data_IF_126442237405
#
_entry.id   IF_126442237405
#
_cell.length_a   1.000
_cell.length_b   1.000
_cell.length_c   1.000
_cell.angle_alpha   90.00
_cell.angle_beta   90.00
_cell.angle_gamma   90.00
#
_symmetry.space_group_name_H-M   'P 1'
#
loop_
_entity.id
_entity.type
_entity.pdbx_description
1 polymer ?
#
# COMPACT_ATOMS: atom_id res chain seq x y z
N UNK A 1 10.41 -12.67 -9.94
CA UNK A 1 10.54 -11.95 -9.10
C UNK A 1 10.08 -11.72 -8.19
N UNK A 2 9.58 -11.84 -7.09
CA UNK A 2 8.62 -11.55 -5.98
C UNK A 2 9.15 -10.25 -5.81
N UNK A 3 7.90 -8.97 -5.66
CA UNK A 3 8.36 -7.80 -5.01
C UNK A 3 8.20 -7.59 -3.46
N UNK A 4 7.26 -8.59 -3.10
CA UNK A 4 7.25 -8.44 -1.60
C UNK A 4 8.71 -8.97 -0.82
N UNK A 5 9.54 -9.06 -0.15
CA UNK A 5 10.28 -9.90 0.98
C UNK A 5 9.60 -11.08 1.51
N UNK A 6 10.33 -11.84 1.64
CA UNK A 6 9.79 -12.83 2.62
C UNK A 6 9.62 -12.29 4.05
N UNK A 7 8.03 -12.91 4.66
CA UNK A 7 7.41 -12.22 5.84
C UNK A 7 7.20 -10.68 5.95
N UNK A 8 7.24 -9.87 4.78
CA UNK A 8 6.07 -8.68 4.87
C UNK A 8 5.33 -8.91 5.25
N UNK A 9 5.24 -7.25 6.10
CA UNK A 9 4.33 -6.73 6.56
C UNK A 9 3.86 -5.67 6.38
N UNK A 10 1.92 -5.53 6.95
CA UNK A 10 1.72 -4.10 6.62
C UNK A 10 0.95 -3.79 7.26
N UNK A 11 0.40 -2.29 7.80
CA UNK A 11 -0.68 -1.75 8.44
C UNK A 11 -1.61 -1.17 7.33
N UNK A 12 -2.85 -1.05 8.20
CA UNK A 12 -3.51 0.20 7.27
C UNK A 12 -4.64 1.02 8.70
N UNK A 13 -4.37 2.45 8.42
CA UNK A 13 -4.89 2.98 9.55
C UNK A 13 -4.46 3.03 10.74
N UNK A 14 -3.08 2.69 10.23
CA UNK A 14 -2.04 2.42 12.27
C UNK A 14 -2.37 1.14 12.70
N UNK A 15 -3.50 0.20 12.28
CA UNK A 15 -3.71 -1.05 12.35
C UNK A 15 -3.27 -2.06 11.27
N UNK A 16 -1.97 -3.05 12.37
CA UNK A 16 -1.32 -4.29 11.18
C UNK A 16 -2.45 -4.84 11.26
N UNK A 17 -2.71 -5.65 9.62
CA UNK A 17 -3.50 -6.52 9.09
C UNK A 17 -2.79 -7.70 8.35
N UNK A 18 -3.67 -8.96 8.25
CA UNK A 18 -2.68 -10.22 7.43
C UNK A 18 -2.47 -9.07 5.66
N UNK A 19 -1.69 -9.22 5.59
CA UNK A 19 -1.05 -8.44 4.31
C UNK A 19 -2.09 -9.52 2.75
N UNK A 20 -1.84 -11.17 2.97
CA UNK A 20 -2.33 -11.37 1.95
C UNK A 20 -3.57 -11.26 1.93
N UNK A 21 -4.31 -11.41 2.92
CA UNK A 21 -6.13 -11.35 2.94
C UNK A 21 -6.59 -9.37 2.69
N UNK A 22 -5.78 -8.64 2.75
CA UNK A 22 -6.18 -6.90 2.79
C UNK A 22 -5.59 -7.23 1.05
N UNK A 23 -4.17 -7.27 0.54
CA UNK A 23 -4.24 -6.96 -0.56
C UNK A 23 -5.35 -7.91 -1.35
N UNK A 24 -5.86 -8.97 -1.26
CA UNK A 24 -6.63 -9.71 -2.19
C UNK A 24 -8.23 -8.92 -1.82
N UNK A 25 -8.33 -8.76 -0.94
CA UNK A 25 -9.97 -7.55 -0.59
C UNK A 25 -10.02 -6.14 -0.88
N UNK A 26 -8.98 -5.73 -0.47
CA UNK A 26 -8.97 -4.24 -0.66
C UNK A 26 -8.10 -3.70 -2.05
N UNK A 27 -7.44 -4.43 -2.95
CA UNK A 27 -6.97 -3.98 -4.24
C UNK A 27 -7.30 -4.92 -5.40
N UNK A 28 -7.26 -6.55 -4.66
CA UNK A 28 -7.72 -7.57 -5.91
C UNK A 28 -8.57 -7.32 -6.59
N UNK A 29 -9.82 -7.84 -6.03
CA UNK A 29 -10.96 -8.30 -5.85
C UNK A 29 -12.02 -7.01 -5.76
N UNK A 30 -11.34 -5.95 -4.92
CA UNK A 30 -12.31 -4.46 -5.50
C UNK A 30 -12.20 -3.85 -6.58
N UNK A 31 -11.16 -4.58 -7.60
CA UNK A 31 -10.82 -3.97 -8.55
C UNK A 31 -9.74 -1.80 -8.06
N UNK A 32 -8.94 -2.29 -7.16
CA UNK A 32 -8.15 -1.11 -6.75
C UNK A 32 -7.74 -0.72 -7.88
N UNK A 33 -8.07 1.04 -7.47
CA UNK A 33 -6.83 1.82 -8.50
C UNK A 33 -5.95 2.88 -7.69
N UNK A 34 -4.94 2.82 -7.41
CA UNK A 34 -3.99 4.19 -6.94
C UNK A 34 -3.32 5.21 -8.17
N UNK A 35 -3.92 6.38 -8.11
CA UNK A 35 -3.10 7.57 -8.76
C UNK A 35 -2.20 8.15 -8.35
N UNK A 36 -1.09 8.62 -8.45
CA UNK A 36 -0.10 8.87 -7.30
C UNK A 36 -0.70 10.52 -7.54
N UNK A 37 -0.60 11.18 -6.85
CA UNK A 37 -0.53 13.19 -6.78
C UNK A 37 0.53 12.94 -6.57
N UNK A 38 1.65 12.80 -5.52
CA UNK A 38 2.93 13.08 -4.95
C UNK A 38 3.52 11.56 -4.20
N UNK A 39 4.67 12.28 -4.84
CA UNK A 39 5.85 11.29 -4.42
C UNK A 39 7.22 11.96 -3.54
N UNK A 40 7.58 11.32 -2.61
CA UNK A 40 8.83 11.61 -1.10
C UNK A 40 9.44 10.60 -1.11
N UNK A 41 10.58 11.07 -0.37
CA UNK A 41 11.06 10.06 0.55
C UNK A 41 12.63 9.62 -0.79
N UNK A 42 12.40 9.72 -2.05
CA UNK A 42 12.89 8.69 -3.31
C UNK A 42 12.14 7.54 -3.49
N UNK A 43 10.78 8.03 -3.84
CA UNK A 43 9.79 7.13 -3.92
C UNK A 43 9.00 6.24 -3.20
N UNK A 44 9.71 5.94 -1.53
CA UNK A 44 8.90 5.32 -0.48
C UNK A 44 7.94 6.07 0.73
N UNK A 45 7.25 7.68 0.25
CA UNK A 45 6.63 7.87 0.64
C UNK A 45 5.86 8.74 -0.43
N UNK A 46 4.14 8.04 -0.46
CA UNK A 46 3.21 8.53 -1.57
C UNK A 46 1.95 9.52 -0.98
N UNK A 47 1.86 10.41 -1.68
CA UNK A 47 0.33 10.79 -1.30
C UNK A 47 -0.45 10.46 -3.07
N UNK A 48 -1.90 9.14 -2.73
CA UNK A 48 -2.48 9.11 -3.79
C UNK A 48 -4.01 9.28 -3.43
N UNK A 49 -4.78 9.22 -4.74
CA UNK A 49 -6.12 9.09 -4.83
C UNK A 49 -6.00 7.83 -4.51
N UNK A 50 -6.89 6.97 -4.11
CA UNK A 50 -7.30 5.36 -4.51
C UNK A 50 -8.45 5.01 -4.49
N UNK A 51 -8.82 4.73 -5.31
CA UNK A 51 -10.39 4.03 -5.35
C UNK A 51 -10.60 2.74 -5.57
N UNK A 52 -11.51 1.72 -4.89
CA UNK A 52 -11.87 0.88 -5.30
C UNK A 52 -13.96 0.47 -5.30
N UNK A 53 -13.91 -0.75 -5.86
CA UNK A 53 -15.57 -0.82 -5.59
C UNK A 53 -16.26 -0.82 -4.39
N UNK A 54 -16.08 -1.07 -2.91
CA UNK A 54 -15.95 -1.09 -2.19
C UNK A 54 -16.27 0.28 -1.00
N UNK A 55 -15.36 1.42 -1.82
CA UNK A 55 -15.25 2.47 -0.28
C UNK A 55 -15.43 3.96 -1.39
N UNK A 56 -15.03 3.29 -3.03
CA UNK A 56 -15.13 4.89 -3.63
C UNK A 56 -13.77 5.27 -3.74
N UNK A 57 -14.10 6.54 -3.86
CA UNK A 57 -12.42 7.17 -4.02
C UNK A 57 -11.86 7.85 -2.82
N UNK A 58 -10.90 7.75 -2.21
CA UNK A 58 -10.12 8.40 -1.50
C UNK A 58 -8.64 9.25 -1.10
N UNK A 59 -8.84 10.06 -0.83
CA UNK A 59 -6.93 10.06 -0.22
C UNK A 59 -6.30 9.47 0.39
N UNK A 60 -5.30 8.66 0.36
CA UNK A 60 -4.43 7.66 0.80
C UNK A 60 -3.03 8.19 1.40
N UNK A 61 -2.48 8.07 2.21
CA UNK A 61 -0.72 7.83 2.37
C UNK A 61 -0.36 6.95 2.62
N UNK A 62 0.84 6.44 1.92
CA UNK A 62 1.73 5.44 1.71
C UNK A 62 2.83 5.41 1.92
N UNK A 63 3.45 4.83 2.96
CA UNK A 63 5.02 4.76 3.16
C UNK A 63 5.39 3.26 2.83
N UNK A 64 6.97 3.21 2.50
CA UNK A 64 7.33 1.96 2.30
C UNK A 64 8.64 1.79 2.62
N UNK A 65 8.74 0.23 3.42
CA UNK A 65 10.61 -0.18 4.06
C UNK A 65 10.59 -0.68 2.49
N UNK A 66 11.81 -0.34 2.03
CA UNK A 66 12.51 -1.11 1.21
C UNK A 66 13.81 -1.92 1.19
N UNK A 67 14.17 -3.22 1.38
CA UNK A 67 15.64 -3.93 1.82
C UNK A 67 16.69 -3.49 0.59
N UNK A 68 17.43 -3.56 0.71
CA UNK A 68 18.40 -3.47 -0.18
C UNK A 68 18.91 -3.95 -1.42
N UNK A 69 18.20 -5.46 -1.49
CA UNK A 69 17.63 -6.00 -2.99
C UNK A 69 16.36 -5.45 -3.63
N UNK A 70 15.52 -4.55 -3.00
CA UNK A 70 14.85 -3.73 -3.83
C UNK A 70 13.41 -4.11 -3.34
N UNK A 71 13.24 -5.24 -2.60
CA UNK A 71 11.68 -6.01 -2.08
C UNK A 71 11.18 -5.05 -0.81
N UNK A 72 10.56 -5.30 -0.94
CA UNK A 72 9.20 -4.19 0.13
C UNK A 72 9.00 -5.32 1.46
N UNK A 73 9.85 -4.77 2.19
CA UNK A 73 9.56 -5.36 3.70
C UNK A 73 8.43 -5.06 4.93
N UNK A 74 7.93 -4.08 4.70
CA UNK A 74 6.43 -3.05 5.31
C UNK A 74 6.19 -2.32 4.30
N UNK A 75 4.48 -2.02 4.11
CA UNK A 75 4.46 -0.71 3.75
C UNK A 75 3.17 -0.62 5.24
N UNK A 76 2.61 0.91 5.18
CA UNK A 76 1.91 1.53 6.13
C UNK A 76 1.08 2.47 4.92
N UNK A 77 -0.37 2.22 4.86
CA UNK A 77 -1.30 2.96 4.25
C UNK A 77 -2.23 3.49 5.32
N UNK A 78 -3.08 4.61 4.90
CA UNK A 78 -3.99 4.65 5.97
C UNK A 78 -4.66 6.11 5.56
N UNK A 79 -6.07 7.00 5.64
CA UNK A 79 -5.88 8.24 5.30
C UNK A 79 -5.42 9.53 5.43
N UNK A 80 -5.06 10.29 4.16
CA UNK A 80 -4.58 11.38 4.57
C UNK A 80 -5.49 12.93 4.95
#
# INVERSE_FOLDING_TARGET
MSLLAPGATMSDDGSDRDLAEWIDREIFSSNGHLEVDNESSGGRALLARYRNDTWGEMRTRWTFTVENDGRISRFETGQA
#
